data_IF_475156242705
#
_entry.id   IF_475156242705
#
_cell.length_a   1.000
_cell.length_b   1.000
_cell.length_c   1.000
_cell.angle_alpha   90.00
_cell.angle_beta   90.00
_cell.angle_gamma   90.00
#
_symmetry.space_group_name_H-M   'P 1'
#
loop_
_entity.id
_entity.type
_entity.pdbx_description
1 polymer ?
#
# COMPACT_ATOMS: atom_id res chain seq x y z
N UNK A 1 -13.85 -10.35 11.11
CA UNK A 1 -13.98 -9.66 9.48
C UNK A 1 -14.64 -8.70 9.93
N UNK A 2 -16.03 -8.29 10.41
CA UNK A 2 -17.04 -7.39 10.89
C UNK A 2 -16.37 -5.88 11.57
N UNK A 3 -15.72 -6.52 12.87
CA UNK A 3 -15.03 -5.59 13.79
C UNK A 3 -14.00 -4.83 13.13
N UNK A 4 -13.18 -5.47 11.88
CA UNK A 4 -11.52 -5.24 11.32
C UNK A 4 -12.53 -4.31 10.51
N UNK A 5 -13.52 -4.54 9.45
CA UNK A 5 -14.01 -3.75 8.51
C UNK A 5 -15.21 -2.51 9.42
N UNK A 6 -15.44 -2.30 10.36
CA UNK A 6 -15.43 -0.97 10.72
C UNK A 6 -14.67 -0.77 11.70
N UNK A 7 -13.67 -0.97 11.96
CA UNK A 7 -12.62 -0.18 12.28
C UNK A 7 -11.91 1.02 11.21
N UNK A 8 -11.79 -0.20 10.11
CA UNK A 8 -11.13 0.27 8.69
C UNK A 8 -12.16 1.32 8.27
N UNK A 9 -13.22 0.99 8.61
CA UNK A 9 -14.47 1.82 8.20
C UNK A 9 -14.48 1.66 6.75
N UNK A 10 -14.64 0.29 6.16
CA UNK A 10 -15.26 -0.47 5.28
C UNK A 10 -16.36 -1.30 5.47
N UNK A 11 -16.83 -1.79 4.22
CA UNK A 11 -17.71 -3.14 4.75
C UNK A 11 -16.97 -4.41 4.65
N UNK A 12 -17.87 -5.14 5.77
CA UNK A 12 -17.53 -6.58 5.77
C UNK A 12 -17.28 -7.51 4.71
N UNK A 13 -18.59 -6.90 3.78
CA UNK A 13 -18.61 -7.61 2.13
C UNK A 13 -17.49 -7.33 1.69
N UNK A 14 -17.01 -5.79 1.23
CA UNK A 14 -16.08 -5.78 0.61
C UNK A 14 -14.70 -6.00 1.16
N UNK A 15 -14.54 -6.30 2.22
CA UNK A 15 -13.18 -6.84 2.98
C UNK A 15 -13.29 -8.15 2.73
N UNK A 16 -14.17 -8.84 2.82
CA UNK A 16 -14.22 -10.56 2.48
C UNK A 16 -14.15 -10.71 1.20
N UNK A 17 -14.53 -10.09 0.22
CA UNK A 17 -13.95 -10.18 -1.68
C UNK A 17 -12.28 -9.40 -1.61
N UNK A 18 -11.86 -8.95 -0.69
CA UNK A 18 -10.44 -8.26 -1.14
C UNK A 18 -9.79 -9.55 -0.30
N UNK A 19 -10.06 -9.99 0.67
CA UNK A 19 -9.11 -11.25 1.27
C UNK A 19 -8.84 -12.46 0.49
N UNK A 20 -10.47 -12.53 -0.55
CA UNK A 20 -10.57 -13.63 -1.43
C UNK A 20 -9.78 -13.62 -3.12
N UNK A 21 -9.23 -12.07 -3.05
CA UNK A 21 -8.47 -11.90 -4.16
C UNK A 21 -9.10 -11.35 -5.38
N UNK A 22 -10.57 -11.11 -4.51
CA UNK A 22 -11.91 -10.80 -5.76
C UNK A 22 -12.26 -8.82 -5.47
N UNK A 23 -11.59 -8.34 -4.87
CA UNK A 23 -11.95 -7.08 -4.43
C UNK A 23 -10.44 -6.09 -5.05
N UNK A 24 -11.21 -5.41 -5.69
CA UNK A 24 -10.32 -4.22 -6.25
C UNK A 24 -10.06 -3.19 -4.92
N UNK A 25 -8.94 -3.27 -3.75
CA UNK A 25 -8.62 -2.00 -2.89
C UNK A 25 -7.68 -0.85 -3.08
N UNK A 26 -7.86 0.23 -2.90
CA UNK A 26 -7.34 0.95 -3.05
C UNK A 26 -6.15 1.15 -2.10
N UNK A 27 -5.04 1.76 -2.39
CA UNK A 27 -3.91 2.03 -1.35
C UNK A 27 -4.54 2.66 -0.09
N UNK A 28 -5.18 3.63 -0.31
CA UNK A 28 -5.74 4.42 0.93
C UNK A 28 -7.26 3.36 1.71
N UNK A 29 -7.82 2.85 1.25
CA UNK A 29 -8.67 1.51 1.86
C UNK A 29 -7.72 0.56 2.47
N UNK A 30 -6.53 0.19 2.35
CA UNK A 30 -5.63 -1.08 2.88
C UNK A 30 -4.77 -0.57 3.53
N UNK A 31 -4.08 0.65 3.55
CA UNK A 31 -3.95 1.68 4.66
C UNK A 31 -4.79 1.53 5.73
N UNK A 32 -6.09 2.55 5.53
CA UNK A 32 -7.27 1.72 6.56
C UNK A 32 -7.07 0.88 7.23
N UNK A 33 -6.87 -0.19 6.80
CA UNK A 33 -6.87 -1.78 6.84
C UNK A 33 -5.65 -2.16 7.92
N UNK A 34 -4.65 -1.72 7.28
CA UNK A 34 -3.14 -1.45 8.22
C UNK A 34 -3.33 -0.81 9.69
N UNK A 35 -3.81 0.12 9.81
CA UNK A 35 -3.83 1.13 10.79
C UNK A 35 -5.16 0.58 11.90
N UNK A 36 -6.21 -0.50 11.32
CA UNK A 36 -7.29 -0.67 11.73
C UNK A 36 -6.64 -2.69 12.61
N UNK A 37 -5.33 -3.08 11.51
CA UNK A 37 -4.63 -4.09 12.43
C UNK A 37 -3.55 -3.75 13.59
N UNK A 38 -3.41 -2.19 13.49
CA UNK A 38 -2.19 -2.23 14.36
C UNK A 38 -0.90 -2.31 12.98
N UNK A 39 -0.41 -2.51 12.30
CA UNK A 39 0.62 -3.06 11.40
C UNK A 39 0.95 -1.96 10.49
N UNK A 40 1.76 -1.42 9.62
CA UNK A 40 2.69 -0.65 9.12
C UNK A 40 1.67 -1.63 7.19
N UNK A 41 2.02 -0.58 6.79
CA UNK A 41 0.97 -1.11 4.94
C UNK A 41 1.73 -1.87 4.71
N UNK A 42 3.41 -1.68 4.58
CA UNK A 42 4.56 -2.90 4.36
C UNK A 42 4.85 -3.77 4.75
N UNK A 43 3.85 -3.86 5.91
CA UNK A 43 3.31 -5.23 6.73
C UNK A 43 2.60 -6.34 5.98
N UNK A 44 1.69 -5.60 5.15
CA UNK A 44 0.47 -6.69 4.43
C UNK A 44 1.00 -6.27 2.88
N UNK A 45 1.57 -5.64 2.13
CA UNK A 45 2.24 -5.75 1.07
C UNK A 45 3.34 -6.51 1.33
N UNK A 46 3.57 -7.79 0.25
CA UNK A 46 4.55 -8.59 -0.14
C UNK A 46 4.86 -8.42 -1.14
N UNK A 47 5.95 -7.85 -1.12
CA UNK A 47 7.00 -7.43 -2.38
C UNK A 47 7.73 -7.95 -3.45
N UNK A 48 7.79 -9.30 -2.92
CA UNK A 48 8.30 -10.60 -3.74
C UNK A 48 9.84 -10.21 -4.84
N UNK A 49 10.79 -9.64 -4.13
CA UNK A 49 11.96 -9.22 -4.87
C UNK A 49 13.17 -10.16 -4.26
N UNK A 50 13.96 -11.12 -5.74
CA UNK A 50 15.23 -11.48 -5.51
C UNK A 50 16.32 -9.96 -5.54
N UNK A 51 16.03 -8.81 -5.41
CA UNK A 51 16.87 -8.03 -6.03
C UNK A 51 17.56 -7.35 -4.46
N UNK A 52 19.03 -7.04 -4.67
CA UNK A 52 19.73 -5.99 -3.83
C UNK A 52 19.42 -4.92 -3.81
N UNK A 53 18.93 -3.82 -2.44
CA UNK A 53 19.08 -2.67 -1.83
C UNK A 53 19.31 -1.51 -3.17
N UNK A 54 19.96 -1.81 -3.54
CA UNK A 54 21.24 -1.05 -4.09
C UNK A 54 20.57 -1.09 -5.71
N UNK A 55 20.67 -1.96 -6.39
CA UNK A 55 19.93 -2.10 -7.42
C UNK A 55 17.82 -1.70 -7.90
N UNK A 56 17.38 -1.80 -6.31
CA UNK A 56 16.21 -1.67 -6.32
C UNK A 56 16.24 0.34 -6.59
N UNK A 57 17.23 0.97 -5.69
CA UNK A 57 17.04 2.27 -5.74
C UNK A 57 17.66 2.92 -7.10
N UNK A 58 18.80 2.13 -7.47
CA UNK A 58 18.89 2.38 -9.13
C UNK A 58 17.99 2.59 -10.08
N UNK A 59 17.14 1.51 -10.07
CA UNK A 59 15.65 1.31 -10.97
C UNK A 59 14.85 2.62 -10.65
N UNK A 60 14.58 2.75 -9.14
CA UNK A 60 13.71 3.80 -8.78
C UNK A 60 14.66 5.32 -9.44
N UNK A 61 15.69 5.38 -9.35
CA UNK A 61 16.42 6.74 -9.72
C UNK A 61 15.99 6.84 -11.12
N UNK A 62 16.02 5.76 -11.90
CA UNK A 62 15.92 5.78 -13.65
C UNK A 62 14.50 5.90 -13.91
N UNK A 63 13.51 5.39 -13.25
CA UNK A 63 12.10 5.45 -13.36
C UNK A 63 11.38 6.66 -13.05
N UNK A 64 12.16 7.41 -11.71
CA UNK A 64 11.77 8.98 -11.62
C UNK A 64 12.11 9.71 -12.19
N UNK A 65 13.34 10.11 -13.46
CA UNK A 65 13.54 10.73 -14.39
C UNK A 65 12.28 10.77 -15.20
N UNK A 66 11.15 10.27 -15.42
CA UNK A 66 10.19 9.82 -16.68
C UNK A 66 8.86 10.46 -16.15
N UNK A 67 8.74 10.38 -14.59
CA UNK A 67 7.93 10.76 -13.74
C UNK A 67 7.22 12.37 -14.24
N UNK A 68 5.71 12.91 -14.15
CA UNK A 68 5.19 13.89 -14.01
C UNK A 68 5.37 14.44 -12.60
N UNK A 69 5.04 15.61 -12.42
CA UNK A 69 4.75 16.13 -11.30
C UNK A 69 3.99 15.74 -10.46
N UNK A 70 2.46 15.23 -11.31
CA UNK A 70 1.59 14.16 -10.58
C UNK A 70 2.07 13.12 -9.76
N UNK A 71 2.98 12.35 -10.80
CA UNK A 71 3.24 11.02 -10.05
C UNK A 71 4.39 11.30 -8.96
N UNK A 72 5.04 12.06 -9.30
CA UNK A 72 6.06 12.50 -8.08
C UNK A 72 5.16 12.39 -6.34
N UNK A 73 3.87 13.11 -6.37
CA UNK A 73 3.06 13.78 -5.56
C UNK A 73 2.49 12.28 -4.62
N UNK A 74 2.32 11.17 -5.91
CA UNK A 74 1.68 10.07 -5.79
C UNK A 74 2.51 9.53 -4.87
N UNK A 75 3.99 9.30 -5.47
CA UNK A 75 5.06 8.36 -5.09
C UNK A 75 5.43 8.88 -3.47
N UNK A 76 5.26 10.47 -3.53
CA UNK A 76 5.51 10.81 -2.06
C UNK A 76 4.18 10.12 -1.02
N UNK A 77 3.44 10.34 -1.82
CA UNK A 77 2.18 9.91 -0.59
C UNK A 77 2.70 8.61 -0.29
N UNK A 78 2.32 7.45 -0.82
CA UNK A 78 2.81 6.22 -1.10
C UNK A 78 3.75 5.78 -0.34
N UNK A 79 5.04 6.24 -0.59
CA UNK A 79 6.21 6.25 0.29
C UNK A 79 5.91 7.17 1.72
N UNK A 80 5.36 8.00 2.16
CA UNK A 80 4.95 8.11 3.24
C UNK A 80 4.31 7.46 4.36
N UNK A 81 3.26 6.74 3.34
CA UNK A 81 2.41 6.01 4.24
C UNK A 81 3.00 5.00 4.84
N UNK A 82 3.75 4.15 3.86
CA UNK A 82 4.12 3.22 4.17
C UNK A 82 5.48 3.25 5.32
N UNK A 83 6.09 4.54 5.32
CA UNK A 83 7.10 4.74 6.32
C UNK A 83 6.36 5.27 7.49
N UNK A 84 5.64 5.53 7.79
CA UNK A 84 4.59 5.28 9.25
C UNK A 84 4.88 6.61 9.77
N UNK A 85 5.04 7.85 9.00
CA UNK A 85 5.43 8.84 9.30
C UNK A 85 4.31 10.01 8.30
#
# INVERSE_FOLDING_TARGET
MERLAERAGISSKYLGEVERGAGNISFRNLNRVAEALGVQLSDIVDAGHEREREELLKIIAEISQKLTDRDVQIIYYLVKMMAGK
#
